data_IF_684939720213
#
_entry.id   IF_684939720213
#
_cell.length_a   1.000
_cell.length_b   1.000
_cell.length_c   1.000
_cell.angle_alpha   90.00
_cell.angle_beta   90.00
_cell.angle_gamma   90.00
#
_symmetry.space_group_name_H-M   'P 1'
#
loop_
_entity.id
_entity.type
_entity.pdbx_description
1 polymer ?
#
# COMPACT_ATOMS: atom_id res chain seq x y z
N UNK A 1 1.93 -30.73 -0.88
CA UNK A 1 1.54 -29.78 0.46
C UNK A 1 0.19 -30.52 0.78
N UNK A 2 -0.29 -31.13 1.66
CA UNK A 2 -1.66 -31.77 2.58
C UNK A 2 -2.38 -30.67 2.75
N UNK A 3 -3.23 -30.60 2.40
CA UNK A 3 -4.40 -29.48 2.75
C UNK A 3 -5.24 -30.31 3.79
N UNK A 4 -4.94 -30.03 5.29
CA UNK A 4 -5.30 -30.41 6.31
C UNK A 4 -6.68 -29.46 6.45
N UNK A 5 -7.36 -29.86 6.32
CA UNK A 5 -8.54 -28.91 6.64
C UNK A 5 -8.64 -29.15 8.52
N UNK A 6 -8.81 -28.13 8.67
CA UNK A 6 -9.04 -27.97 10.69
C UNK A 6 -10.68 -27.64 10.41
N UNK A 7 -11.47 -28.40 11.27
CA UNK A 7 -12.49 -27.73 11.39
C UNK A 7 -12.70 -27.39 12.73
N UNK A 8 -12.68 -25.93 12.62
CA UNK A 8 -13.29 -25.11 14.10
C UNK A 8 -14.17 -25.38 14.37
N UNK A 9 -14.78 -25.82 15.61
CA UNK A 9 -15.85 -26.36 16.33
C UNK A 9 -16.52 -24.39 17.12
N UNK A 10 -17.35 -24.22 16.35
CA UNK A 10 -17.62 -22.38 17.31
C UNK A 10 -18.89 -23.06 18.00
N UNK A 11 -19.12 -22.65 19.29
CA UNK A 11 -20.15 -22.92 20.09
C UNK A 11 -20.89 -21.54 20.17
N UNK A 12 -21.96 -21.67 19.81
CA UNK A 12 -22.76 -20.55 21.17
C UNK A 12 -24.17 -21.23 21.37
N UNK A 13 -23.58 -20.56 22.68
CA UNK A 13 -24.71 -20.71 23.57
C UNK A 13 -25.97 -20.29 23.41
N UNK A 14 -27.08 -20.56 23.23
CA UNK A 14 -28.40 -19.79 23.50
C UNK A 14 -29.38 -20.15 24.75
N UNK A 15 -29.44 -19.02 25.54
CA UNK A 15 -30.15 -19.03 26.64
C UNK A 15 -31.45 -18.59 26.43
N UNK A 16 -32.44 -19.77 26.51
CA UNK A 16 -33.92 -19.08 26.58
C UNK A 16 -34.52 -19.92 27.93
N UNK A 17 -35.64 -18.39 28.46
CA UNK A 17 -36.24 -18.80 29.44
C UNK A 17 -37.77 -19.46 29.86
N UNK A 18 -38.01 -20.23 29.63
CA UNK A 18 -39.52 -20.47 29.58
C UNK A 18 -40.49 -21.30 30.81
N UNK A 19 -41.48 -20.62 30.97
CA UNK A 19 -42.11 -20.99 32.17
C UNK A 19 -41.00 -21.51 33.52
N UNK A 20 -40.37 -20.28 33.70
CA UNK A 20 -40.06 -20.28 35.26
C UNK A 20 -38.32 -21.74 34.70
N UNK A 21 -38.07 -22.19 33.56
CA UNK A 21 -37.31 -22.77 33.49
C UNK A 21 -36.18 -22.41 32.41
N UNK A 22 -35.26 -22.24 32.81
CA UNK A 22 -33.96 -21.79 32.35
C UNK A 22 -33.56 -23.07 31.31
N UNK A 23 -33.43 -22.81 29.90
CA UNK A 23 -32.84 -24.03 28.68
C UNK A 23 -31.84 -23.28 28.34
N UNK A 24 -30.68 -24.32 28.32
CA UNK A 24 -29.29 -24.15 28.09
C UNK A 24 -29.08 -25.28 26.56
N UNK A 25 -29.11 -23.98 25.06
CA UNK A 25 -28.63 -24.68 24.25
C UNK A 25 -27.41 -24.63 23.45
N UNK A 26 -26.47 -25.67 23.39
CA UNK A 26 -25.24 -25.43 22.80
C UNK A 26 -25.67 -25.60 21.23
N UNK A 27 -25.31 -25.00 20.39
CA UNK A 27 -25.11 -25.31 18.99
C UNK A 27 -23.37 -25.20 18.63
N UNK A 28 -23.33 -26.55 18.03
CA UNK A 28 -21.96 -26.35 17.34
C UNK A 28 -21.94 -26.25 16.17
N UNK A 29 -21.23 -25.88 15.24
CA UNK A 29 -20.95 -24.70 14.17
C UNK A 29 -19.71 -25.33 13.47
N UNK A 30 -19.64 -26.49 12.73
CA UNK A 30 -18.31 -26.74 12.28
C UNK A 30 -18.12 -25.57 10.66
N UNK A 31 -16.79 -25.30 11.06
CA UNK A 31 -16.69 -24.05 9.89
C UNK A 31 -15.39 -24.69 9.61
N UNK A 32 -15.33 -25.20 7.98
CA UNK A 32 -14.10 -25.13 7.43
C UNK A 32 -13.05 -24.28 7.53
N UNK A 33 -12.06 -24.02 7.68
CA UNK A 33 -10.81 -23.74 8.35
C UNK A 33 -9.55 -24.47 7.39
N UNK A 34 -9.07 -23.14 6.59
CA UNK A 34 -7.34 -23.50 6.32
C UNK A 34 -6.18 -22.73 7.41
N UNK A 35 -5.17 -23.32 7.94
CA UNK A 35 -3.91 -22.62 8.63
C UNK A 35 -3.95 -22.02 7.64
N UNK A 36 -3.13 -20.82 7.21
CA UNK A 36 -2.25 -20.21 6.35
C UNK A 36 -1.09 -19.41 6.85
N UNK A 37 -0.97 -19.78 8.32
CA UNK A 37 0.34 -19.34 9.04
C UNK A 37 0.56 -19.88 9.94
N UNK A 38 1.65 -19.18 11.08
CA UNK A 38 1.38 -19.47 12.98
C UNK A 38 3.00 -17.94 13.06
N UNK A 39 1.95 -17.17 13.50
CA UNK A 39 2.45 -15.94 14.18
C UNK A 39 3.62 -16.34 15.24
N UNK A 40 4.50 -15.68 15.74
CA UNK A 40 5.47 -15.80 16.77
C UNK A 40 4.59 -14.73 18.03
N UNK A 41 4.32 -15.55 19.36
CA UNK A 41 3.79 -15.04 20.63
C UNK A 41 4.37 -13.48 20.73
N UNK A 42 5.17 -12.99 20.06
CA UNK A 42 5.60 -12.09 20.02
C UNK A 42 6.16 -11.20 18.49
N UNK A 43 5.63 -10.05 18.09
CA UNK A 43 5.65 -10.03 16.93
C UNK A 43 6.52 -8.22 17.11
N UNK A 44 6.95 -7.61 16.66
CA UNK A 44 7.26 -6.41 16.93
C UNK A 44 6.16 -5.41 16.48
N UNK A 45 6.12 -4.83 17.08
CA UNK A 45 4.34 -3.69 17.74
C UNK A 45 4.25 -3.58 15.93
N UNK A 46 3.36 -3.54 15.27
CA UNK A 46 2.68 -3.03 13.76
C UNK A 46 4.08 -3.83 12.23
N UNK A 47 3.58 -4.44 11.13
CA UNK A 47 1.79 -4.20 10.96
C UNK A 47 2.20 -5.70 10.01
N UNK A 48 1.07 -6.40 10.32
CA UNK A 48 0.19 -7.39 9.91
C UNK A 48 -0.80 -6.84 8.67
N UNK A 49 -0.35 -7.38 7.42
CA UNK A 49 -1.02 -7.05 6.52
C UNK A 49 -1.88 -8.76 6.21
N UNK A 50 -2.92 -8.06 5.08
CA UNK A 50 -3.38 -9.26 4.20
C UNK A 50 -4.10 -8.99 2.97
N UNK A 51 -3.81 -10.05 1.91
CA UNK A 51 -4.41 -9.98 0.41
C UNK A 51 -5.89 -9.45 0.54
N UNK A 52 -6.44 -8.99 -0.62
CA UNK A 52 -7.94 -8.93 -0.68
C UNK A 52 -8.22 -10.38 -0.61
N UNK A 53 -8.08 -11.17 -0.91
CA UNK A 53 -8.56 -12.45 -1.07
C UNK A 53 -8.45 -12.95 0.48
N UNK A 54 -7.49 -12.67 1.42
CA UNK A 54 -7.48 -13.04 2.39
C UNK A 54 -6.64 -14.60 2.70
N UNK A 55 -6.32 -14.95 1.62
CA UNK A 55 -5.82 -16.11 0.93
C UNK A 55 -4.04 -15.87 1.47
N UNK A 56 -3.52 -14.69 1.62
CA UNK A 56 -2.40 -14.17 1.76
C UNK A 56 -2.15 -13.39 3.12
N UNK A 57 -1.22 -13.73 3.97
CA UNK A 57 -0.64 -12.82 5.36
C UNK A 57 0.83 -12.59 5.35
N UNK A 58 0.81 -11.69 5.27
CA UNK A 58 2.17 -10.92 5.91
C UNK A 58 2.63 -10.04 7.21
N UNK A 59 3.72 -10.05 7.59
CA UNK A 59 4.06 -9.28 9.30
C UNK A 59 5.69 -9.31 9.12
N UNK A 60 5.89 -8.07 9.51
CA UNK A 60 7.47 -8.18 10.13
C UNK A 60 8.24 -8.65 11.69
N UNK A 61 8.61 -9.01 12.08
CA UNK A 61 8.93 -10.02 13.08
C UNK A 61 10.73 -9.78 12.91
N UNK A 62 11.53 -9.82 14.36
CA UNK A 62 12.88 -10.20 14.04
C UNK A 62 13.38 -9.35 15.62
N UNK A 63 14.30 -8.89 15.30
CA UNK A 63 15.48 -8.01 16.60
C UNK A 63 16.36 -6.87 15.80
N UNK A 64 16.91 -5.92 16.49
CA UNK A 64 17.45 -4.87 16.21
C UNK A 64 19.31 -5.98 15.10
N UNK A 65 18.96 -6.65 15.69
CA UNK A 65 20.54 -7.70 15.05
C UNK A 65 20.32 -7.78 13.36
N UNK A 66 18.42 -8.12 13.09
CA UNK A 66 17.80 -8.71 11.77
C UNK A 66 16.52 -8.32 11.87
N UNK A 67 15.90 -8.01 10.67
CA UNK A 67 14.55 -7.81 10.54
C UNK A 67 14.06 -8.75 9.76
N UNK A 68 12.86 -9.39 9.52
CA UNK A 68 12.25 -10.49 8.61
C UNK A 68 11.20 -10.00 8.23
N UNK A 69 10.76 -10.08 6.86
CA UNK A 69 9.31 -10.46 6.48
C UNK A 69 9.35 -11.60 6.15
N UNK A 70 7.73 -12.05 6.83
CA UNK A 70 7.18 -13.41 6.86
C UNK A 70 5.80 -13.28 5.96
N UNK A 71 5.69 -14.75 4.69
CA UNK A 71 4.48 -14.14 3.94
C UNK A 71 4.15 -15.83 4.54
N UNK A 72 3.18 -16.12 5.18
CA UNK A 72 2.13 -17.14 5.06
C UNK A 72 3.81 -18.03 5.92
N UNK A 73 3.63 -19.24 5.86
CA UNK A 73 4.36 -19.69 5.95
C UNK A 73 6.01 -19.71 5.52
N UNK A 74 6.26 -18.85 4.50
CA UNK A 74 7.70 -18.61 4.18
C UNK A 74 8.19 -17.53 4.59
N UNK A 75 9.60 -17.58 5.02
CA UNK A 75 10.57 -16.19 5.07
C UNK A 75 11.02 -16.01 3.92
N UNK A 76 10.88 -14.60 3.58
CA UNK A 76 11.04 -13.89 2.41
C UNK A 76 12.59 -13.74 2.58
N UNK A 77 12.84 -12.48 2.73
CA UNK A 77 14.44 -12.11 3.14
C UNK A 77 14.63 -11.54 4.80
N UNK A 78 15.82 -11.37 5.11
CA UNK A 78 16.21 -10.40 6.08
C UNK A 78 17.11 -9.30 5.92
N UNK A 79 16.56 -8.27 6.91
CA UNK A 79 17.31 -6.70 6.58
C UNK A 79 17.56 -6.33 7.65
N UNK A 80 18.43 -5.40 7.61
CA UNK A 80 18.87 -4.46 9.17
C UNK A 80 17.87 -3.78 9.61
N UNK A 81 16.75 -3.04 8.54
CA UNK A 81 16.07 -2.18 8.70
C UNK A 81 14.59 -2.83 7.89
N UNK A 82 13.36 -2.39 7.92
CA UNK A 82 12.48 -2.89 7.99
C UNK A 82 11.50 -1.48 8.03
N UNK A 83 11.01 -1.07 7.07
CA UNK A 83 10.09 -0.36 7.51
C UNK A 83 8.51 -0.67 8.04
N UNK A 84 8.28 -0.96 9.42
CA UNK A 84 7.32 -2.07 9.49
C UNK A 84 5.79 -1.37 9.01
N UNK A 85 5.57 -0.28 8.67
CA UNK A 85 4.17 0.54 7.92
C UNK A 85 4.72 -0.02 6.78
N UNK A 86 5.25 -0.35 5.85
CA UNK A 86 5.31 -0.47 4.60
C UNK A 86 4.72 -1.56 3.43
N UNK A 87 4.65 -2.42 4.35
CA UNK A 87 3.96 -4.00 3.46
C UNK A 87 2.74 -3.59 2.54
N UNK A 88 2.82 -4.13 1.78
CA UNK A 88 1.62 -4.24 1.01
C UNK A 88 1.64 -5.24 0.00
N UNK A 89 0.55 -5.64 -0.22
CA UNK A 89 0.10 -6.53 -1.56
C UNK A 89 -0.46 -6.24 -2.79
N UNK A 90 -0.46 -6.51 -3.55
CA UNK A 90 -0.62 -6.54 -5.61
C UNK A 90 -2.63 -6.75 -5.24
N UNK A 91 -3.14 -6.39 -6.04
CA UNK A 91 -4.47 -6.50 -6.05
C UNK A 91 -5.16 -7.93 -6.14
N UNK A 92 -4.79 -8.65 -6.85
CA UNK A 92 -4.34 -10.09 -6.81
C UNK A 92 -3.70 -11.01 -5.78
N UNK A 93 -3.05 -10.16 -4.74
CA UNK A 93 -2.61 -11.11 -3.64
C UNK A 93 -1.27 -11.56 -3.66
N UNK A 94 -0.70 -11.90 -5.02
CA UNK A 94 0.49 -12.72 -5.80
C UNK A 94 1.52 -11.97 -5.37
N UNK A 95 2.27 -10.50 -5.17
CA UNK A 95 3.43 -9.68 -5.08
C UNK A 95 3.01 -9.63 -3.66
N UNK A 96 3.93 -9.17 -3.12
CA UNK A 96 4.52 -8.38 -1.70
C UNK A 96 5.29 -7.04 -1.88
N UNK A 97 5.00 -6.21 -1.65
CA UNK A 97 5.96 -4.96 -1.48
C UNK A 97 6.51 -4.39 -0.25
N UNK A 98 7.46 -4.03 -0.10
CA UNK A 98 7.56 -3.50 1.24
C UNK A 98 9.35 -2.51 1.11
N UNK A 99 9.35 -1.69 1.68
CA UNK A 99 10.54 -0.68 1.94
C UNK A 99 11.63 -1.38 3.41
N UNK A 100 12.78 -1.55 2.42
CA UNK A 100 14.01 -2.17 3.85
C UNK A 100 14.81 -1.51 3.21
N UNK A 101 16.36 -1.73 4.12
CA UNK A 101 16.96 -1.13 4.06
C UNK A 101 18.51 -0.99 5.25
N UNK A 102 19.57 -0.79 5.01
CA UNK A 102 21.14 -0.40 6.23
C UNK A 102 20.07 0.32 7.50
N UNK A 103 19.65 0.88 7.10
CA UNK A 103 19.23 2.35 8.61
C UNK A 103 17.97 2.87 8.35
N UNK A 104 17.25 3.53 8.98
CA UNK A 104 16.51 4.61 8.61
C UNK A 104 16.77 5.23 8.03
N UNK A 105 17.56 6.09 7.40
CA UNK A 105 18.04 6.95 6.50
C UNK A 105 18.34 6.28 5.14
N UNK A 106 18.71 4.70 5.11
CA UNK A 106 19.47 4.35 3.64
C UNK A 106 18.33 3.32 3.52
N UNK A 107 16.99 3.92 2.72
CA UNK A 107 15.83 3.03 2.50
C UNK A 107 15.74 2.20 1.16
N UNK A 108 15.29 1.46 0.31
CA UNK A 108 15.36 1.16 -0.59
C UNK A 108 13.57 -0.10 -1.10
N UNK A 109 13.20 -0.24 -2.07
CA UNK A 109 11.71 -0.65 -1.80
C UNK A 109 12.27 -2.31 -3.02
N UNK A 110 11.46 -3.01 -2.04
CA UNK A 110 11.67 -4.27 -2.03
C UNK A 110 10.02 -5.37 -3.12
N UNK A 111 10.19 -5.95 -4.14
CA UNK A 111 9.33 -6.90 -4.54
C UNK A 111 9.89 -8.27 -4.48
N UNK A 112 8.68 -9.08 -4.04
CA UNK A 112 9.04 -10.54 -3.69
C UNK A 112 10.74 -11.12 -3.62
N UNK A 113 11.07 -10.09 -2.24
CA UNK A 113 12.52 -10.48 -2.23
C UNK A 113 13.62 -9.91 -2.82
N UNK A 114 13.10 -9.46 -4.19
CA UNK A 114 14.20 -8.32 -4.70
C UNK A 114 14.26 -7.02 -4.62
N UNK A 115 15.24 -6.34 -4.54
CA UNK A 115 15.70 -4.58 -4.67
C UNK A 115 14.99 -4.27 -5.98
N UNK A 116 14.26 -3.50 -5.76
CA UNK A 116 13.45 -2.36 -7.29
C UNK A 116 14.39 -1.31 -7.21
N UNK A 117 14.47 -0.49 -6.38
CA UNK A 117 15.18 0.63 -6.56
C UNK A 117 16.80 0.61 -6.67
N UNK A 118 17.80 1.10 -8.09
CA UNK A 118 18.83 1.14 -8.04
C UNK A 118 19.63 2.16 -7.41
N UNK A 119 18.94 3.26 -6.42
CA UNK A 119 19.60 3.68 -5.19
C UNK A 119 19.31 3.87 -4.00
N UNK A 120 19.97 3.74 -3.07
CA UNK A 120 19.36 4.21 -1.78
C UNK A 120 18.17 5.30 -1.76
N UNK A 121 17.39 5.81 -0.76
CA UNK A 121 16.48 6.69 -0.67
C UNK A 121 16.92 6.85 1.00
N UNK A 122 16.78 7.92 0.83
CA UNK A 122 16.62 9.06 2.70
C UNK A 122 15.63 8.65 3.31
N UNK A 123 14.57 8.64 2.63
CA UNK A 123 12.82 8.59 2.63
C UNK A 123 12.07 7.97 1.49
N UNK A 124 11.04 6.78 1.49
CA UNK A 124 9.83 6.23 1.06
C UNK A 124 8.20 6.57 1.93
N UNK A 125 7.17 7.50 0.80
CA UNK A 125 6.32 7.62 1.51
C UNK A 125 5.37 6.90 0.77
N UNK A 126 4.84 6.24 -0.87
CA UNK A 126 4.49 5.66 -0.97
C UNK A 126 4.83 4.46 -1.62
N UNK A 127 4.03 3.40 -1.28
CA UNK A 127 4.09 1.76 -2.33
C UNK A 127 2.71 1.39 -2.82
N UNK A 128 2.67 1.39 -3.86
CA UNK A 128 1.11 1.09 -4.42
C UNK A 128 1.54 0.56 -6.03
N UNK A 129 0.30 -0.70 -5.93
CA UNK A 129 0.21 -1.78 -6.96
C UNK A 129 -0.27 -1.08 -7.98
N UNK A 130 -0.36 -1.55 -9.57
CA UNK A 130 -1.13 -0.87 -10.17
C UNK A 130 -2.69 -2.29 -10.18
N UNK A 131 -3.60 -1.55 -11.18
CA UNK A 131 -4.81 -2.52 -10.58
C UNK A 131 -4.31 -3.81 -11.51
N UNK A 132 -3.75 -4.12 -12.62
CA UNK A 132 -3.63 -5.38 -13.45
C UNK A 132 -2.40 -6.21 -12.64
N UNK A 133 -1.97 -5.93 -11.14
CA UNK A 133 -0.79 -6.22 -10.04
C UNK A 133 0.40 -6.68 -10.83
N UNK A 134 0.74 -6.08 -12.01
CA UNK A 134 2.15 -6.27 -12.64
C UNK A 134 2.98 -5.43 -12.23
N UNK A 135 2.45 -4.12 -12.06
CA UNK A 135 3.77 -3.05 -11.82
C UNK A 135 3.57 -2.41 -10.32
N UNK A 136 4.52 -1.72 -9.83
CA UNK A 136 4.78 -1.40 -8.58
C UNK A 136 4.93 0.28 -8.85
N UNK A 137 4.55 1.54 -8.43
CA UNK A 137 5.10 2.43 -8.34
C UNK A 137 5.47 3.09 -6.76
N UNK A 138 6.41 3.93 -6.52
CA UNK A 138 6.86 4.47 -5.35
C UNK A 138 7.18 6.01 -5.41
N UNK A 139 7.24 6.55 -4.60
CA UNK A 139 7.79 8.02 -3.94
C UNK A 139 9.06 7.76 -3.40
N UNK A 140 10.03 8.20 -3.01
CA UNK A 140 11.60 8.27 -2.60
C UNK A 140 12.27 9.44 -2.97
N UNK A 141 12.57 9.90 -1.61
CA UNK A 141 13.55 10.93 -1.69
C UNK A 141 14.82 10.31 -1.90
N UNK A 142 15.73 11.44 -2.89
CA UNK A 142 17.25 10.85 -3.26
C UNK A 142 17.50 12.39 -3.50
N UNK A 143 18.82 12.33 -2.65
CA UNK A 143 19.55 13.65 -2.76
C UNK A 143 19.09 15.05 -2.51
N UNK A 144 18.06 14.66 -1.24
CA UNK A 144 16.94 15.92 -1.25
C UNK A 144 15.72 16.20 -2.21
N UNK A 145 15.89 15.72 -3.27
CA UNK A 145 14.61 15.76 -4.14
C UNK A 145 13.62 14.52 -4.00
N UNK A 146 12.26 14.41 -4.08
CA UNK A 146 11.33 13.22 -4.23
C UNK A 146 11.09 13.35 -5.53
N UNK A 147 11.61 11.75 -6.36
CA UNK A 147 11.22 11.49 -7.36
C UNK A 147 10.26 10.28 -7.34
N UNK A 148 9.10 9.75 -8.32
CA UNK A 148 8.31 8.64 -8.41
C UNK A 148 9.33 7.94 -9.42
N UNK A 149 9.32 6.36 -8.74
CA UNK A 149 9.52 5.78 -9.38
C UNK A 149 8.38 4.77 -10.17
N UNK A 150 7.95 4.57 -11.62
CA UNK A 150 7.46 3.69 -12.28
C UNK A 150 7.73 2.45 -13.11
N UNK A 151 7.13 1.39 -12.72
CA UNK A 151 7.34 0.22 -13.86
C UNK A 151 9.06 0.42 -14.14
N UNK A 152 9.93 0.41 -13.38
CA UNK A 152 11.54 0.79 -12.97
C UNK A 152 11.83 2.27 -13.68
N UNK A 153 11.16 3.06 -14.39
CA UNK A 153 11.24 3.90 -14.80
C UNK A 153 11.43 5.23 -13.94
N UNK A 154 13.20 5.56 -13.48
CA UNK A 154 13.17 6.76 -12.71
C UNK A 154 12.43 8.37 -13.03
N UNK A 155 11.31 8.85 -12.64
CA UNK A 155 10.65 9.87 -12.71
C UNK A 155 11.57 11.53 -12.37
N UNK A 156 10.77 12.39 -12.88
CA UNK A 156 11.71 13.52 -12.51
C UNK A 156 11.78 13.85 -11.38
N UNK A 157 12.61 15.05 -11.44
CA UNK A 157 12.99 15.05 -9.43
C UNK A 157 11.63 16.71 -9.53
N UNK A 158 11.50 16.15 -8.10
CA UNK A 158 10.34 17.44 -7.18
C UNK A 158 10.64 18.00 -5.79
N UNK A 159 10.51 19.33 -5.59
CA UNK A 159 10.85 20.00 -4.00
C UNK A 159 10.33 18.74 -3.18
N UNK A 160 8.60 18.44 -3.64
CA UNK A 160 8.04 17.73 -2.51
C UNK A 160 6.77 17.09 -3.36
N UNK A 161 6.21 15.58 -2.79
CA UNK A 161 5.22 15.28 -3.62
C UNK A 161 4.32 14.54 -2.55
N UNK A 162 3.16 14.97 -2.63
CA UNK A 162 2.24 14.73 -1.54
C UNK A 162 2.08 13.59 -1.24
N UNK A 163 1.73 12.86 0.27
CA UNK A 163 1.73 11.40 0.33
C UNK A 163 0.70 10.87 0.53
N UNK A 164 0.22 10.11 -0.06
CA UNK A 164 -0.81 9.49 -0.52
C UNK A 164 -1.60 9.56 -1.93
N UNK A 165 -0.82 10.67 -2.33
CA UNK A 165 -1.96 11.30 -3.99
C UNK A 165 -0.86 10.27 -5.16
N UNK A 166 -0.24 9.32 -4.99
CA UNK A 166 -0.14 8.56 -6.23
C UNK A 166 -1.19 7.09 -6.48
N UNK A 167 -1.68 7.62 -7.71
CA UNK A 167 -3.16 7.09 -8.45
C UNK A 167 -2.65 6.51 -9.59
N UNK A 168 -2.95 5.13 -9.70
CA UNK A 168 -2.70 4.58 -11.19
C UNK A 168 -4.34 4.40 -12.22
N UNK A 169 -4.01 4.73 -13.20
CA UNK A 169 -4.94 4.74 -13.77
C UNK A 169 -5.44 2.89 -14.11
N UNK A 170 -6.93 3.40 -14.51
CA UNK A 170 -7.77 1.93 -14.28
C UNK A 170 -7.18 1.22 -15.51
N UNK A 171 -6.53 1.31 -16.08
CA UNK A 171 -5.85 0.85 -17.42
C UNK A 171 -4.23 0.01 -16.98
N UNK A 172 -3.79 0.50 -16.00
CA UNK A 172 -2.71 -0.07 -15.39
C UNK A 172 -1.31 0.84 -16.28
N UNK A 173 -1.79 1.52 -17.15
CA UNK A 173 -0.34 2.11 -17.67
C UNK A 173 -0.15 3.28 -17.52
N UNK A 174 -0.85 4.03 -16.97
CA UNK A 174 -0.58 5.33 -16.64
C UNK A 174 -0.35 5.74 -15.01
N UNK A 175 0.24 6.61 -14.49
CA UNK A 175 -0.01 7.36 -12.89
C UNK A 175 0.22 8.62 -12.60
N UNK A 176 -0.40 8.84 -11.74
CA UNK A 176 -1.13 10.55 -11.02
C UNK A 176 -0.29 10.70 -9.91
N UNK A 177 0.32 11.86 -9.97
CA UNK A 177 0.30 12.44 -8.77
C UNK A 177 0.61 13.67 -8.33
N UNK A 178 0.13 13.93 -6.85
CA UNK A 178 0.30 15.69 -6.85
C UNK A 178 1.84 16.06 -6.52
N UNK A 179 2.55 16.66 -6.86
CA UNK A 179 4.08 17.36 -6.49
C UNK A 179 4.16 18.70 -6.73
N UNK A 180 5.23 19.29 -6.30
CA UNK A 180 5.80 20.37 -5.57
C UNK A 180 6.74 20.64 -6.34
N UNK A 181 7.10 21.68 -7.33
CA UNK A 181 8.01 22.25 -7.57
C UNK A 181 8.52 23.96 -7.57
N UNK A 182 9.45 24.24 -6.82
CA UNK A 182 9.98 25.63 -6.01
C UNK A 182 8.46 25.84 -5.89
N UNK A 183 7.45 27.25 -5.79
CA UNK A 183 6.40 27.59 -5.38
C UNK A 183 5.10 27.35 -5.93
N UNK A 184 4.92 26.26 -6.86
CA UNK A 184 3.93 25.53 -7.33
C UNK A 184 4.04 24.33 -7.71
N UNK A 185 2.46 23.60 -7.06
CA UNK A 185 1.94 22.17 -6.79
C UNK A 185 1.58 22.52 -8.70
N UNK A 186 1.81 21.30 -8.55
CA UNK A 186 1.00 20.58 -10.23
C UNK A 186 0.57 18.69 -9.87
N UNK A 187 -0.80 18.99 -10.52
CA UNK A 187 -0.76 17.46 -10.82
C UNK A 187 -0.10 16.95 -12.05
N UNK A 188 0.89 15.34 -11.47
CA UNK A 188 1.65 15.09 -12.60
C UNK A 188 1.11 13.35 -13.17
N UNK A 189 1.09 13.68 -14.90
CA UNK A 189 0.36 12.51 -15.05
C UNK A 189 2.24 12.14 -15.91
N UNK A 190 2.19 10.72 -15.71
CA UNK A 190 3.60 9.79 -16.38
C UNK A 190 4.89 10.74 -16.16
N UNK A 191 5.46 11.55 -15.22
CA UNK A 191 6.14 12.62 -15.09
C UNK A 191 5.96 13.86 -16.34
N UNK A 192 4.98 14.29 -16.84
CA UNK A 192 4.50 15.53 -17.09
C UNK A 192 3.66 16.38 -16.09
N UNK A 193 3.88 17.39 -16.21
CA UNK A 193 3.64 18.08 -15.07
C UNK A 193 2.30 18.75 -16.30
N UNK A 194 0.84 19.16 -14.81
CA UNK A 194 0.12 19.46 -15.45
C UNK A 194 -0.06 21.22 -15.37
N UNK A 195 -1.47 21.99 -15.34
CA UNK A 195 -1.40 22.77 -15.06
C UNK A 195 -0.84 23.55 -13.73
N UNK A 196 -0.09 24.94 -13.52
CA UNK A 196 0.46 25.77 -12.66
C UNK A 196 -0.98 26.01 -11.48
N UNK A 197 -0.41 25.50 -10.04
CA UNK A 197 -1.31 25.66 -8.96
C UNK A 197 -0.45 26.49 -7.78
N UNK A 198 -0.63 27.55 -7.42
CA UNK A 198 -0.33 28.07 -6.56
C UNK A 198 -0.80 27.44 -4.95
N UNK A 199 -1.77 26.35 -5.07
CA UNK A 199 -1.83 25.82 -4.03
C UNK A 199 -3.01 24.33 -4.35
N UNK A 200 -3.03 23.26 -3.86
CA UNK A 200 -3.86 22.16 -4.03
C UNK A 200 -4.07 21.96 -3.15
N UNK A 201 -5.70 21.95 -2.26
CA UNK A 201 -6.20 21.53 -1.11
C UNK A 201 -5.44 20.10 -0.67
N UNK A 202 -5.19 19.64 0.54
CA UNK A 202 -4.42 19.01 1.20
C UNK A 202 -5.39 17.43 1.31
N UNK A 203 -6.86 18.09 1.74
CA UNK A 203 -8.30 16.87 1.19
C UNK A 203 -8.75 16.65 0.17
N UNK A 204 -8.03 17.37 -1.16
CA UNK A 204 -7.82 16.47 -2.40
C UNK A 204 -7.60 15.49 -2.72
N UNK A 205 -8.12 14.56 -3.64
CA UNK A 205 -7.91 13.21 -3.72
C UNK A 205 -7.60 13.10 -5.40
N UNK A 206 -7.12 12.61 -6.08
CA UNK A 206 -7.12 12.58 -7.52
C UNK A 206 -7.61 11.06 -8.22
N UNK A 207 -8.83 11.64 -9.02
CA UNK A 207 -9.69 10.57 -9.75
C UNK A 207 -9.40 10.27 -11.05
N UNK A 208 -9.53 9.24 -11.22
CA UNK A 208 -9.19 8.78 -13.00
C UNK A 208 -10.61 8.73 -13.34
N UNK A 209 -11.20 9.73 -14.43
CA UNK A 209 -12.34 9.56 -15.33
C UNK A 209 -12.16 8.72 -16.61
N UNK A 210 -10.94 8.52 -16.83
CA UNK A 210 -10.72 7.82 -18.02
C UNK A 210 -9.10 7.01 -18.02
N UNK A 211 -8.54 6.25 -18.75
CA UNK A 211 -6.67 6.33 -18.70
C UNK A 211 -6.67 7.25 -19.19
N UNK A 212 -7.04 8.16 -19.83
CA UNK A 212 -6.34 9.39 -20.08
C UNK A 212 -6.24 10.50 -19.41
N UNK A 213 -7.50 10.83 -18.39
CA UNK A 213 -8.11 11.88 -17.33
C UNK A 213 -8.41 11.59 -16.04
N UNK A 214 -7.25 12.82 -15.39
CA UNK A 214 -7.50 12.60 -13.81
C UNK A 214 -8.65 13.83 -13.23
N UNK A 215 -9.23 13.71 -12.60
CA UNK A 215 -10.06 14.57 -11.75
C UNK A 215 -10.07 14.94 -10.46
N UNK A 216 -10.26 16.15 -10.47
CA UNK A 216 -9.57 16.51 -8.56
C UNK A 216 -10.66 17.57 -8.07
N UNK A 217 -10.60 18.60 -6.82
CA UNK A 217 -11.29 19.77 -6.29
C UNK A 217 -10.08 20.65 -6.15
N UNK A 218 -10.42 21.73 -6.55
CA UNK A 218 -9.59 22.86 -6.01
C UNK A 218 -10.44 23.75 -5.11
N UNK A 219 -10.01 24.62 -4.63
CA UNK A 219 -10.37 25.68 -3.47
C UNK A 219 -9.82 26.72 -4.09
N UNK A 220 -10.80 27.94 -4.69
CA UNK A 220 -10.51 29.42 -4.69
C UNK A 220 -10.10 30.41 -3.79
N UNK A 221 -9.90 31.85 -3.51
CA UNK A 221 -9.64 32.58 -3.10
C UNK A 221 -11.02 32.91 -1.88
N UNK A 222 -11.80 32.81 -3.02
CA UNK A 222 -13.27 33.18 -2.59
C UNK A 222 -14.15 31.73 -2.02
N UNK A 223 -13.30 31.10 -1.43
CA UNK A 223 -13.82 29.33 -0.91
C UNK A 223 -14.92 28.50 -2.09
N UNK A 224 -14.84 29.01 -3.19
CA UNK A 224 -15.95 28.13 -4.45
C UNK A 224 -14.71 26.98 -4.50
N UNK A 225 -15.45 26.07 -4.77
CA UNK A 225 -15.11 24.93 -5.28
C UNK A 225 -15.16 24.39 -6.49
N UNK A 226 -13.80 24.17 -7.23
CA UNK A 226 -13.94 23.43 -8.50
C UNK A 226 -13.69 22.22 -8.82
N UNK A 227 -14.36 21.57 -9.79
CA UNK A 227 -14.24 20.24 -10.38
C UNK A 227 -12.92 20.40 -11.95
N UNK A 228 -12.00 20.23 -11.63
CA UNK A 228 -10.95 20.48 -12.45
C UNK A 228 -10.68 19.29 -13.36
N UNK A 229 -10.37 18.57 -14.39
CA UNK A 229 -9.83 17.72 -15.62
C UNK A 229 -8.46 18.15 -15.90
N UNK A 230 -7.64 17.18 -15.67
CA UNK A 230 -6.30 17.10 -16.44
C UNK A 230 -6.33 16.07 -17.15
N UNK A 231 -5.68 16.36 -18.56
CA UNK A 231 -5.72 15.21 -19.83
C UNK A 231 -3.83 14.65 -20.20
N UNK A 232 -3.68 13.55 -20.11
CA UNK A 232 -2.36 13.48 -20.75
C UNK A 232 -2.17 13.91 -22.11
N UNK A 233 -1.20 14.65 -22.16
CA UNK A 233 -1.21 15.59 -23.59
C UNK A 233 -0.54 14.56 -24.02
N UNK A 234 -1.21 14.46 -25.42
CA UNK A 234 -0.10 13.87 -26.58
C UNK A 234 0.54 14.51 -26.77
N UNK A 235 2.21 14.10 -26.99
CA UNK A 235 3.25 14.11 -28.02
C UNK A 235 3.13 14.19 -29.42
#
# INVERSE_FOLDING_TARGET
MKIIKVFLVVLTVQLSINAGAVSMRNTERLVNARKISTMPKKVHDGIVVKSTDNLHFAYVTGSEAGMYVMRDFDQDMSYKFIKPDSLVFSPDGRHLAYVAGDSIEDLFVVLDGRRKSSRSMQEVICLVFSPDSKKIAYAGKVFDKWQVTFADSVGVQFDDIRPGSLSFGPDSRHISYIAKDFNKWYVVIDDSKGSEYSYIPDWTNLVWLSPDTVSFLLLDVSYDVYMIKETLRKK
#
